data_IF_755437696911
#
_entry.id   IF_755437696911
#
_cell.length_a   1.000
_cell.length_b   1.000
_cell.length_c   1.000
_cell.angle_alpha   90.00
_cell.angle_beta   90.00
_cell.angle_gamma   90.00
#
_symmetry.space_group_name_H-M   'P 1'
#
loop_
_entity.id
_entity.type
_entity.pdbx_description
1 polymer ?
#
# COMPACT_ATOMS: atom_id res chain seq x y z
N UNK A 1 -4.07 9.76 19.86
CA UNK A 1 -2.52 10.38 20.38
C UNK A 1 -1.44 10.47 19.17
N UNK A 2 -1.03 11.47 19.09
CA UNK A 2 -0.58 11.81 17.68
C UNK A 2 0.92 11.28 17.68
N UNK A 3 1.41 10.98 16.63
CA UNK A 3 2.67 10.52 15.98
C UNK A 3 2.93 12.32 15.36
N UNK A 4 3.75 12.83 15.99
CA UNK A 4 4.50 14.03 15.41
C UNK A 4 6.02 13.69 15.73
N UNK A 5 7.11 13.57 15.13
CA UNK A 5 8.30 13.65 15.70
C UNK A 5 9.06 12.79 14.02
N UNK A 6 9.79 14.48 13.43
CA UNK A 6 10.10 13.76 11.57
C UNK A 6 11.64 13.13 11.76
N UNK A 7 11.60 12.58 10.59
CA UNK A 7 13.28 12.45 9.55
C UNK A 7 13.25 12.61 8.57
N UNK A 8 13.12 13.67 7.74
CA UNK A 8 14.28 13.46 6.58
C UNK A 8 13.83 13.10 5.22
N UNK A 9 12.14 12.85 5.10
CA UNK A 9 11.93 12.60 3.59
C UNK A 9 10.22 12.02 3.68
N UNK A 10 9.75 12.87 3.51
CA UNK A 10 8.27 12.66 3.21
C UNK A 10 7.86 11.04 3.13
N UNK A 11 7.22 10.21 4.18
CA UNK A 11 7.46 8.71 3.24
C UNK A 11 6.43 8.80 1.84
N UNK A 12 6.88 8.29 1.05
CA UNK A 12 6.37 8.08 -0.05
C UNK A 12 5.27 6.95 -0.39
N UNK A 13 3.75 7.44 -0.55
CA UNK A 13 2.55 6.44 -0.13
C UNK A 13 2.77 5.44 -1.31
N UNK A 14 3.30 5.54 -2.86
CA UNK A 14 3.34 4.76 -3.68
C UNK A 14 4.78 3.76 -3.47
N UNK A 15 5.41 3.57 -2.29
CA UNK A 15 6.63 2.68 -2.03
C UNK A 15 5.71 2.14 -0.85
N UNK A 16 5.11 3.30 -0.22
CA UNK A 16 4.32 2.19 1.25
C UNK A 16 3.18 0.79 0.31
N UNK A 17 2.39 1.67 -0.73
CA UNK A 17 1.41 0.72 -1.15
C UNK A 17 1.82 -0.33 -2.08
N UNK A 18 3.29 0.03 -2.88
CA UNK A 18 4.20 -1.25 -3.24
C UNK A 18 4.81 -2.29 -2.75
N UNK A 19 5.15 -2.15 -1.51
CA UNK A 19 5.56 -2.80 -0.47
C UNK A 19 4.43 -3.91 -0.45
N UNK A 20 3.07 -3.54 -0.03
CA UNK A 20 2.39 -4.55 0.85
C UNK A 20 2.00 -5.40 -0.23
N UNK A 21 1.33 -4.48 -1.25
CA UNK A 21 1.21 -5.35 -2.40
C UNK A 21 1.50 -6.82 -3.17
N UNK A 22 2.95 -5.90 -2.96
CA UNK A 22 4.11 -7.26 -3.71
C UNK A 22 4.01 -8.02 -2.84
N UNK A 23 3.84 -8.06 -1.34
CA UNK A 23 3.78 -9.03 -0.30
C UNK A 23 2.36 -9.88 0.15
N UNK A 24 1.14 -9.20 -0.69
CA UNK A 24 0.01 -9.69 -0.31
C UNK A 24 -0.10 -10.81 -1.62
N UNK A 25 0.00 -10.51 -3.00
CA UNK A 25 0.35 -11.11 -4.08
C UNK A 25 1.58 -12.06 -3.79
N UNK A 26 1.85 -12.26 -3.39
CA UNK A 26 3.35 -13.39 -2.72
C UNK A 26 2.58 -14.20 -1.80
N UNK A 27 1.68 -14.14 -0.88
CA UNK A 27 1.11 -14.57 0.24
C UNK A 27 0.04 -15.20 -0.70
N UNK A 28 -0.80 -14.82 -1.51
CA UNK A 28 -1.80 -15.34 -2.64
C UNK A 28 -1.24 -16.50 -3.36
N UNK A 29 -0.22 -16.22 -3.93
CA UNK A 29 0.49 -17.08 -4.60
C UNK A 29 0.88 -18.33 -3.64
N UNK A 30 1.63 -18.52 -2.86
CA UNK A 30 1.55 -19.19 -1.75
C UNK A 30 0.72 -19.68 -1.45
N UNK A 31 -0.55 -19.62 -1.33
CA UNK A 31 -2.10 -20.35 -1.21
C UNK A 31 -2.78 -19.66 -0.14
N UNK A 32 -2.12 -18.65 0.31
CA UNK A 32 -2.96 -17.78 1.26
C UNK A 32 -4.49 -17.37 0.74
N UNK A 33 -5.60 -17.65 1.38
CA UNK A 33 -6.93 -17.41 0.90
C UNK A 33 -7.09 -15.92 1.11
N UNK A 34 -6.78 -15.49 -0.35
CA UNK A 34 -7.12 -13.61 -0.94
C UNK A 34 -8.39 -12.96 -1.01
N UNK A 35 -9.75 -14.40 -1.11
CA UNK A 35 -11.00 -14.21 -1.54
C UNK A 35 -11.66 -12.61 -0.72
N UNK A 36 -10.84 -12.21 0.49
CA UNK A 36 -11.47 -11.28 0.94
C UNK A 36 -10.55 -9.90 1.04
N UNK A 37 -9.57 -10.24 0.33
CA UNK A 37 -8.71 -8.77 0.23
C UNK A 37 -8.47 -8.04 -1.80
N UNK A 38 -9.13 -9.49 -2.57
CA UNK A 38 -9.13 -9.18 -3.79
C UNK A 38 -9.11 -7.94 -4.54
N UNK A 39 -10.69 -7.30 -3.70
CA UNK A 39 -10.65 -5.83 -4.57
C UNK A 39 -9.50 -4.82 -3.86
N UNK A 40 -8.93 -4.97 -2.72
CA UNK A 40 -8.09 -3.96 -2.52
C UNK A 40 -6.84 -4.29 -3.10
N UNK A 41 -6.28 -5.82 -3.55
CA UNK A 41 -5.38 -6.23 -4.21
C UNK A 41 -5.40 -5.48 -5.90
N UNK A 42 -6.49 -4.78 -5.89
CA UNK A 42 -7.14 -4.63 -7.85
C UNK A 42 -7.00 -3.09 -7.59
N UNK A 43 -7.70 -2.45 -6.62
CA UNK A 43 -7.46 -0.92 -6.23
C UNK A 43 -6.06 -0.28 -6.15
N UNK A 44 -5.20 -1.18 -5.66
CA UNK A 44 -3.94 -0.75 -5.37
C UNK A 44 -2.73 -1.29 -6.57
N UNK A 45 -3.38 -2.13 -7.79
CA UNK A 45 -2.69 -1.94 -8.70
C UNK A 45 -3.20 -0.93 -9.66
N UNK A 46 -4.18 -0.76 -9.64
CA UNK A 46 -4.87 0.75 -10.63
C UNK A 46 -4.19 1.75 -9.90
N UNK A 47 -4.13 2.27 -8.43
CA UNK A 47 -3.20 3.00 -7.93
C UNK A 47 -2.00 3.32 -8.23
N UNK A 48 -1.37 1.93 -8.53
CA UNK A 48 0.14 1.93 -8.91
C UNK A 48 0.02 2.30 -10.39
N UNK A 49 -0.85 2.32 -11.50
CA UNK A 49 -0.66 2.11 -12.60
C UNK A 49 -0.25 3.99 -13.22
N UNK A 50 -0.27 4.63 -12.36
CA UNK A 50 -0.71 6.06 -12.48
C UNK A 50 1.00 6.41 -12.94
N UNK A 51 1.90 5.47 -12.50
CA UNK A 51 3.46 6.42 -12.36
C UNK A 51 4.09 5.25 -13.65
N UNK A 52 5.41 5.94 -13.95
CA UNK A 52 6.45 4.84 -14.08
C UNK A 52 7.32 3.99 -13.30
N UNK A 53 8.35 4.72 -13.02
CA UNK A 53 9.51 3.42 -12.32
C UNK A 53 9.15 4.51 -10.68
N UNK A 54 8.76 3.50 -9.57
CA UNK A 54 9.08 3.76 -8.07
C UNK A 54 10.10 4.60 -7.57
N UNK A 55 10.31 5.89 -6.71
CA UNK A 55 9.16 6.50 -6.04
C UNK A 55 8.37 7.30 -7.49
N UNK A 56 7.08 7.51 -6.82
CA UNK A 56 6.14 8.60 -7.61
C UNK A 56 6.27 9.74 -6.74
N UNK A 57 7.11 10.19 -5.95
CA UNK A 57 7.14 11.39 -5.16
C UNK A 57 5.27 11.79 -4.47
N UNK A 58 4.28 10.53 -4.06
CA UNK A 58 3.22 11.10 -3.43
C UNK A 58 3.30 11.26 -2.35
N UNK A 59 2.74 12.44 -2.11
CA UNK A 59 2.48 13.14 -0.42
C UNK A 59 1.73 12.14 0.43
N UNK A 60 1.63 11.55 1.71
CA UNK A 60 1.32 10.55 2.33
C UNK A 60 -0.47 11.38 2.72
N UNK A 61 -0.21 12.69 2.74
CA UNK A 61 -1.41 13.71 3.14
C UNK A 61 -2.13 14.37 2.26
N UNK A 62 -1.89 13.81 0.64
CA UNK A 62 -3.17 13.83 -0.53
C UNK A 62 -3.95 13.33 -0.81
N UNK A 63 -4.81 13.36 -1.28
CA UNK A 63 -6.13 12.25 -2.17
C UNK A 63 -5.22 11.18 -1.99
N UNK A 64 -4.66 11.40 -3.07
CA UNK A 64 -4.47 9.99 -3.77
C UNK A 64 -3.66 8.96 -3.18
N UNK A 65 -2.73 10.33 -2.01
CA UNK A 65 -1.82 9.47 -1.15
C UNK A 65 -2.55 8.74 0.24
N UNK A 66 -3.91 9.10 0.54
CA UNK A 66 -4.41 8.60 1.71
C UNK A 66 -5.05 7.33 1.36
N UNK A 67 -5.36 7.52 -0.16
CA UNK A 67 -5.88 6.37 -1.07
C UNK A 67 -4.86 5.14 -0.94
N UNK A 68 -3.65 5.69 -1.33
CA UNK A 68 -2.53 4.18 -1.28
C UNK A 68 -2.27 3.79 0.42
N UNK A 69 -2.10 4.96 1.16
CA UNK A 69 -2.04 3.97 2.56
C UNK A 69 -3.05 3.20 3.20
N UNK A 70 -4.72 3.94 2.84
CA UNK A 70 -5.77 3.07 3.26
C UNK A 70 -5.50 1.22 2.29
N UNK A 71 -5.19 1.58 1.52
CA UNK A 71 -5.02 0.15 0.73
C UNK A 71 -3.77 -0.71 1.26
N UNK A 72 -2.87 0.14 1.18
CA UNK A 72 -1.73 -0.32 2.01
C UNK A 72 -1.88 -1.26 3.76
N UNK A 73 -2.95 -0.49 4.10
CA UNK A 73 -3.05 -0.30 5.92
C UNK A 73 -3.60 -1.75 5.46
N UNK A 74 -4.67 -1.96 4.62
CA UNK A 74 -5.37 -2.80 4.78
C UNK A 74 -4.73 -4.63 3.82
N UNK A 75 -3.85 -4.48 3.01
CA UNK A 75 -3.00 -5.45 2.89
C UNK A 75 -1.84 -5.78 3.68
N UNK A 76 -1.96 -4.90 4.74
CA UNK A 76 -0.71 -5.13 5.87
C UNK A 76 -1.57 -6.26 7.08
N UNK A 77 -2.60 -5.82 7.02
CA UNK A 77 -3.32 -6.48 7.95
C UNK A 77 -3.82 -7.79 7.61
N UNK A 78 -3.98 -8.45 6.37
CA UNK A 78 -3.66 -9.37 5.39
C UNK A 78 -2.42 -10.22 5.64
N UNK A 79 -1.18 -9.43 5.10
CA UNK A 79 0.26 -9.95 5.04
C UNK A 79 0.47 -10.56 6.65
N UNK A 80 -0.33 -10.18 7.74
CA UNK A 80 0.24 -10.25 9.12
C UNK A 80 -0.86 -11.02 9.86
N UNK A 81 -2.12 -11.42 9.42
CA UNK A 81 -2.96 -12.47 9.55
C UNK A 81 -3.71 -12.03 10.75
N UNK A 82 -4.12 -10.12 10.51
CA UNK A 82 -4.89 -9.81 11.59
C UNK A 82 -6.30 -9.49 11.19
#
# INVERSE_FOLDING_TARGET
GGMGGGMGGKADASLILAHQLIAAKLNVANGVDGSAIGDTIAEADGLLRIGGKLPYGVATDSDTGQAMVGAAELLDAFNNGR
#
